data_IF_677807789849
#
_entry.id   IF_677807789849
#
_cell.length_a   1.000
_cell.length_b   1.000
_cell.length_c   1.000
_cell.angle_alpha   90.00
_cell.angle_beta   90.00
_cell.angle_gamma   90.00
#
_symmetry.space_group_name_H-M   'P 1'
#
loop_
_entity.id
_entity.type
_entity.pdbx_description
1 polymer ?
#
# COMPACT_ATOMS: atom_id res chain seq x y z
N UNK A 1 27.65 8.51 -17.69
CA UNK A 1 27.12 7.27 -16.88
C UNK A 1 26.07 7.15 -17.47
N UNK A 2 25.89 5.59 -16.66
CA UNK A 2 24.71 4.58 -17.24
C UNK A 2 23.82 5.42 -17.30
N UNK A 3 22.62 5.24 -17.80
CA UNK A 3 21.10 5.77 -18.39
C UNK A 3 20.60 4.83 -16.89
N UNK A 4 20.07 5.68 -15.93
CA UNK A 4 19.31 5.31 -14.89
C UNK A 4 17.98 5.73 -14.61
N UNK A 5 16.70 5.42 -14.35
CA UNK A 5 15.56 6.24 -13.95
C UNK A 5 16.01 6.45 -12.73
N UNK A 6 14.79 7.76 -12.44
CA UNK A 6 14.75 7.67 -10.92
C UNK A 6 13.47 9.11 -10.87
N UNK A 7 12.77 8.80 -9.38
CA UNK A 7 12.04 10.06 -9.14
C UNK A 7 12.87 10.60 -8.68
N UNK A 8 11.59 11.70 -8.74
CA UNK A 8 12.38 13.05 -8.43
C UNK A 8 12.17 13.56 -6.50
N UNK A 9 13.20 14.02 -5.98
CA UNK A 9 13.34 14.29 -4.59
C UNK A 9 11.94 15.04 -3.97
N UNK A 10 11.30 15.48 -5.31
CA UNK A 10 10.11 16.22 -5.13
C UNK A 10 9.03 14.84 -4.54
N UNK A 11 8.68 14.19 -5.78
CA UNK A 11 8.19 13.08 -5.44
C UNK A 11 8.09 12.04 -4.43
N UNK A 12 9.77 11.85 -3.89
CA UNK A 12 10.14 11.30 -2.87
C UNK A 12 10.09 11.50 -1.61
N UNK A 13 9.37 13.11 -1.22
CA UNK A 13 9.08 13.90 -0.13
C UNK A 13 7.72 14.14 0.03
N UNK A 14 7.05 13.70 -1.37
CA UNK A 14 5.40 14.21 -0.74
C UNK A 14 4.85 13.29 -0.25
N UNK A 15 4.04 13.13 0.90
CA UNK A 15 3.54 12.73 1.96
C UNK A 15 2.68 13.18 2.71
N UNK A 16 1.09 13.04 2.38
CA UNK A 16 0.11 13.41 3.24
C UNK A 16 0.02 12.51 4.90
N UNK A 17 0.85 13.26 5.81
CA UNK A 17 0.83 12.71 6.51
C UNK A 17 0.02 12.21 7.77
N UNK A 18 -0.53 14.06 7.90
CA UNK A 18 -2.07 14.02 8.65
C UNK A 18 -3.34 13.39 7.87
N UNK A 19 -3.47 13.19 6.78
CA UNK A 19 -4.46 12.52 5.97
C UNK A 19 -4.65 10.79 6.67
N UNK A 20 -3.32 10.22 6.59
CA UNK A 20 -2.71 8.90 7.00
C UNK A 20 -2.93 8.80 8.21
N UNK A 21 -3.31 9.70 9.37
CA UNK A 21 -2.83 9.69 10.52
C UNK A 21 -1.34 9.19 11.30
N UNK A 22 -0.76 9.64 10.31
CA UNK A 22 0.81 8.98 10.70
C UNK A 22 1.90 11.19 11.39
N UNK A 23 2.03 10.52 12.65
CA UNK A 23 3.13 11.99 13.20
C UNK A 23 4.46 12.14 12.41
N UNK A 24 4.70 13.33 12.95
CA UNK A 24 5.85 13.68 12.29
C UNK A 24 7.02 12.90 12.02
N UNK A 25 7.28 12.73 13.70
CA UNK A 25 8.29 11.52 13.69
C UNK A 25 8.11 10.79 13.25
N UNK A 26 7.16 9.38 13.21
CA UNK A 26 7.17 8.33 12.15
C UNK A 26 7.06 8.65 10.90
N UNK A 27 6.48 9.76 10.36
CA UNK A 27 6.48 10.11 8.57
C UNK A 27 8.56 10.20 8.53
N UNK A 28 8.72 10.87 9.32
CA UNK A 28 10.13 11.02 9.06
C UNK A 28 11.29 9.97 9.05
N UNK A 29 11.02 8.60 10.06
CA UNK A 29 11.99 7.30 10.24
C UNK A 29 10.94 6.37 8.77
N UNK A 30 9.67 6.84 8.44
CA UNK A 30 9.42 5.99 6.78
C UNK A 30 10.38 5.81 5.68
N UNK A 31 10.42 4.69 5.51
CA UNK A 31 11.17 4.31 4.08
C UNK A 31 10.00 5.22 3.04
N UNK A 32 10.78 6.02 2.18
CA UNK A 32 9.79 6.67 1.29
C UNK A 32 8.83 5.67 -0.02
N UNK A 33 9.25 4.19 -0.15
CA UNK A 33 8.32 3.48 -0.64
C UNK A 33 7.06 3.07 -0.09
N UNK A 34 7.39 3.16 1.52
CA UNK A 34 5.83 2.70 2.25
C UNK A 34 5.03 4.02 2.01
N UNK A 35 5.31 5.40 2.19
CA UNK A 35 4.81 6.67 2.36
C UNK A 35 4.19 7.01 0.62
N UNK A 36 5.05 6.79 -0.41
CA UNK A 36 4.94 6.47 -1.88
C UNK A 36 3.54 4.96 -2.14
N UNK A 37 3.94 4.23 -1.70
CA UNK A 37 2.68 3.02 -1.84
C UNK A 37 0.93 3.77 -1.21
N UNK A 38 1.32 4.43 -0.05
CA UNK A 38 0.23 4.64 0.66
C UNK A 38 -0.99 5.65 -0.61
N UNK A 39 -0.03 7.00 -1.05
CA UNK A 39 -0.71 7.65 -1.89
C UNK A 39 -0.92 6.96 -3.12
N UNK A 40 -0.23 5.87 -3.52
CA UNK A 40 0.03 5.33 -4.81
C UNK A 40 -2.11 4.62 -4.58
N UNK A 41 -1.78 3.98 -3.45
CA UNK A 41 -3.15 3.17 -3.65
C UNK A 41 -4.19 4.11 -3.37
N UNK A 42 -4.25 5.32 -2.60
CA UNK A 42 -5.13 5.87 -2.35
C UNK A 42 -5.51 6.82 -4.09
N UNK A 43 -4.86 7.27 -4.64
CA UNK A 43 -4.93 7.33 -6.13
C UNK A 43 -5.61 6.59 -6.81
N UNK A 44 -4.97 4.88 -6.64
CA UNK A 44 -5.81 3.68 -7.49
C UNK A 44 -7.24 3.55 -6.94
N UNK A 45 -7.68 3.74 -6.12
CA UNK A 45 -9.16 3.75 -5.44
C UNK A 45 -9.82 4.80 -5.73
N UNK A 46 -9.25 5.84 -5.86
CA UNK A 46 -9.61 6.93 -6.42
C UNK A 46 -10.24 7.09 -7.34
N UNK A 47 -9.35 6.75 -8.68
CA UNK A 47 -9.67 5.86 -9.61
C UNK A 47 -10.58 4.62 -9.98
N UNK A 48 -10.45 4.15 -8.98
CA UNK A 48 -11.76 2.71 -9.36
C UNK A 48 -13.06 3.87 -8.78
N UNK A 49 -13.31 4.67 -8.08
CA UNK A 49 -14.60 5.55 -7.88
C UNK A 49 -14.57 4.81 -6.48
N UNK A 50 -13.52 4.44 -5.31
CA UNK A 50 -13.70 4.41 -3.87
C UNK A 50 -13.06 5.13 -3.37
N UNK A 51 -14.16 5.94 -2.47
CA UNK A 51 -13.64 7.08 -1.86
C UNK A 51 -13.03 6.54 -0.31
N UNK A 52 -12.05 6.79 -0.12
CA UNK A 52 -11.43 6.77 0.98
C UNK A 52 -11.68 8.26 2.01
N UNK A 53 -12.31 8.38 3.10
CA UNK A 53 -12.13 9.50 4.44
C UNK A 53 -11.66 9.23 5.21
N UNK A 54 -10.42 9.64 5.91
CA UNK A 54 -9.67 9.19 7.12
C UNK A 54 -10.28 9.05 8.34
N UNK A 55 -10.37 8.02 9.40
CA UNK A 55 -10.74 7.53 10.17
C UNK A 55 -11.93 6.78 9.87
N UNK A 56 -12.88 6.73 8.83
CA UNK A 56 -14.08 5.83 8.69
C UNK A 56 -13.70 4.58 7.64
N UNK A 57 -12.81 4.81 6.79
CA UNK A 57 -12.21 3.94 6.05
C UNK A 57 -12.75 3.89 4.20
N UNK A 58 -12.73 2.89 3.95
CA UNK A 58 -13.14 2.72 1.96
C UNK A 58 -14.48 2.87 2.09
N UNK A 59 -15.71 3.69 1.05
CA UNK A 59 -16.77 4.05 1.03
C UNK A 59 -16.94 3.74 -0.54
N UNK A 60 -17.49 2.78 -1.05
CA UNK A 60 -18.08 3.40 -2.61
C UNK A 60 -18.93 4.27 -2.97
N UNK A 61 -18.47 5.48 -3.73
CA UNK A 61 -19.32 6.62 -4.16
C UNK A 61 -20.03 4.99 -5.88
N UNK A 62 -21.81 5.16 -5.68
CA UNK A 62 -22.08 3.89 -6.35
C UNK A 62 -22.20 4.75 -7.88
N UNK A 63 -21.47 3.58 -8.79
CA UNK A 63 -22.75 2.88 -9.88
C UNK A 63 -21.49 1.72 -9.94
N UNK A 64 -22.59 0.29 -10.29
CA UNK A 64 -21.55 -0.53 -10.30
C UNK A 64 -20.85 -0.33 -11.90
N UNK A 65 -19.99 -1.19 -12.30
CA UNK A 65 -19.30 -1.31 -13.98
C UNK A 65 -20.26 -1.82 -14.47
N UNK A 66 -21.54 -1.74 -15.20
CA UNK A 66 -22.43 -2.89 -16.01
C UNK A 66 -21.83 -4.23 -16.08
N UNK A 67 -21.69 -5.04 -15.92
CA UNK A 67 -21.43 -6.22 -16.17
C UNK A 67 -20.59 -6.79 -14.73
N UNK A 68 -19.55 -5.98 -13.98
CA UNK A 68 -18.91 -6.68 -13.52
C UNK A 68 -19.87 -7.02 -11.87
N UNK A 69 -20.76 -7.62 -11.25
CA UNK A 69 -20.84 -8.16 -10.18
C UNK A 69 -20.00 -7.90 -9.08
N UNK A 70 -19.78 -6.58 -8.35
CA UNK A 70 -18.90 -6.55 -7.54
C UNK A 70 -19.86 -6.01 -6.13
N UNK A 71 -19.70 -7.12 -4.96
CA UNK A 71 -20.77 -6.78 -3.77
C UNK A 71 -19.61 -5.30 -2.99
N UNK A 72 -20.75 -4.36 -2.77
CA UNK A 72 -20.50 -2.81 -2.86
C UNK A 72 -19.16 -2.86 -1.29
N UNK A 73 -18.19 -2.21 -1.93
CA UNK A 73 -16.23 -2.64 -0.67
C UNK A 73 -16.97 -2.11 0.33
N UNK A 74 -17.80 -1.04 0.24
CA UNK A 74 -18.17 -0.12 1.84
C UNK A 74 -19.22 -1.17 2.74
N UNK A 75 -19.20 -2.16 2.35
CA UNK A 75 -20.23 -3.05 3.00
C UNK A 75 -19.02 -4.33 3.38
N UNK A 76 -18.21 -4.82 2.48
CA UNK A 76 -16.63 -5.47 2.29
C UNK A 76 -15.68 -5.39 2.41
N UNK A 77 -15.50 -5.30 3.67
CA UNK A 77 -13.98 -4.84 4.07
C UNK A 77 -12.48 -5.98 3.83
N UNK A 78 -13.33 -7.29 3.30
CA UNK A 78 -12.53 -8.25 2.12
C UNK A 78 -11.51 -7.80 1.42
N UNK A 79 -10.88 -6.80 1.12
CA UNK A 79 -9.93 -6.50 0.32
C UNK A 79 -8.97 -7.11 0.20
N UNK A 80 -8.28 -7.63 -0.54
CA UNK A 80 -6.81 -7.71 -0.12
C UNK A 80 -5.68 -7.15 -0.72
N UNK A 81 -4.67 -6.85 -0.10
CA UNK A 81 -3.36 -6.29 -0.39
C UNK A 81 -2.41 -7.12 -0.87
N UNK A 82 -1.47 -7.09 -2.60
CA UNK A 82 -0.44 -8.06 -2.46
C UNK A 82 0.27 -6.95 -3.30
N UNK A 83 1.40 -6.97 -2.69
CA UNK A 83 2.85 -6.24 -2.94
C UNK A 83 3.78 -6.55 -3.28
N UNK A 84 4.45 -6.78 -4.39
CA UNK A 84 5.59 -7.07 -5.08
C UNK A 84 6.62 -5.65 -4.40
N UNK A 85 7.62 -6.22 -3.47
CA UNK A 85 8.41 -5.39 -2.67
C UNK A 85 10.12 -6.11 -2.57
N UNK A 86 10.83 -5.47 -2.96
CA UNK A 86 12.51 -6.63 -2.72
C UNK A 86 13.26 -5.61 -2.35
N UNK A 87 13.19 -4.39 -1.93
CA UNK A 87 14.28 -3.27 -1.76
C UNK A 87 14.36 -3.16 -0.23
N UNK A 88 15.21 -3.10 0.62
CA UNK A 88 14.79 -2.37 1.79
C UNK A 88 16.37 -1.32 1.75
N UNK A 89 17.11 -1.22 1.23
CA UNK A 89 17.72 -0.15 1.12
C UNK A 89 18.05 1.08 2.29
N UNK A 90 16.64 1.50 2.58
CA UNK A 90 16.73 2.62 3.19
C UNK A 90 16.49 2.03 4.95
N UNK A 91 16.43 0.73 5.16
CA UNK A 91 16.52 -0.44 6.24
C UNK A 91 18.14 -0.22 6.68
N UNK A 92 19.15 -0.45 5.24
CA UNK A 92 20.46 -0.30 5.36
C UNK A 92 20.58 1.02 5.92
N UNK A 93 20.91 1.80 4.94
CA UNK A 93 21.05 3.33 5.31
C UNK A 93 20.88 3.64 6.76
N UNK A 94 19.19 3.42 6.97
CA UNK A 94 19.09 3.93 8.65
C UNK A 94 19.79 3.29 9.84
N UNK A 95 20.69 2.04 9.38
CA UNK A 95 21.53 1.10 10.46
C UNK A 95 22.41 1.99 11.72
N UNK A 96 23.04 2.78 10.78
CA UNK A 96 23.63 4.30 11.48
C UNK A 96 22.80 4.69 12.55
N UNK A 97 21.90 5.46 12.78
CA UNK A 97 21.02 6.04 13.40
C UNK A 97 20.27 5.15 14.46
N UNK A 98 20.13 6.09 15.21
CA UNK A 98 19.89 5.90 17.06
C UNK A 98 18.41 5.11 16.43
N UNK A 99 18.49 4.31 17.14
CA UNK A 99 16.70 3.27 16.91
C UNK A 99 15.67 4.26 17.58
N UNK A 100 14.30 4.54 17.23
CA UNK A 100 13.26 5.37 17.84
C UNK A 100 12.07 4.03 17.62
N UNK A 101 11.28 4.23 18.21
CA UNK A 101 10.45 3.41 18.76
C UNK A 101 8.99 3.01 16.86
N UNK A 102 9.76 4.14 16.31
CA UNK A 102 9.21 3.61 14.74
C UNK A 102 10.55 3.02 14.14
N UNK A 103 11.56 2.42 14.56
CA UNK A 103 12.17 1.79 13.78
C UNK A 103 11.63 -0.03 13.28
N UNK A 104 10.86 -0.04 13.79
CA UNK A 104 10.52 -1.87 13.44
C UNK A 104 9.61 -1.68 12.46
N UNK A 105 9.00 -0.38 12.09
CA UNK A 105 7.69 -0.12 11.26
C UNK A 105 8.08 0.54 10.13
N UNK A 106 9.45 1.42 10.13
CA UNK A 106 10.05 2.10 9.34
C UNK A 106 10.43 1.43 8.22
N UNK A 107 10.86 0.52 8.14
CA UNK A 107 11.31 -0.23 6.41
C UNK A 107 10.61 -1.29 6.50
N UNK A 108 10.39 -2.27 7.02
CA UNK A 108 9.93 -3.76 7.08
C UNK A 108 8.69 -4.43 5.89
N UNK A 109 9.19 -4.84 4.98
CA UNK A 109 8.37 -4.86 3.92
C UNK A 109 6.81 -5.54 4.16
N UNK A 110 6.86 -6.08 4.97
CA UNK A 110 5.59 -6.77 5.28
C UNK A 110 4.45 -5.68 6.10
N UNK A 111 5.15 -4.62 6.58
CA UNK A 111 5.01 -3.77 7.36
C UNK A 111 4.20 -2.53 5.84
N UNK A 112 4.86 -2.43 4.68
CA UNK A 112 4.45 -1.76 3.89
C UNK A 112 3.37 -2.22 3.28
N UNK A 113 2.61 -3.58 2.99
CA UNK A 113 1.77 -3.88 2.86
C UNK A 113 0.12 -3.58 3.67
N UNK A 114 0.85 -4.36 4.80
CA UNK A 114 0.10 -3.62 6.29
C UNK A 114 -0.13 -2.45 6.37
N UNK A 115 0.56 -1.61 5.99
CA UNK A 115 0.04 0.06 6.21
C UNK A 115 -1.05 0.62 5.54
N UNK A 116 -1.25 -0.24 4.24
CA UNK A 116 -1.97 0.28 3.30
C UNK A 116 -3.70 -0.97 3.76
N UNK A 117 -3.02 -2.07 4.57
CA UNK A 117 -4.70 -2.39 4.77
C UNK A 117 -5.17 -1.70 6.28
N UNK A 118 -3.94 -1.53 6.73
CA UNK A 118 -4.45 -0.31 7.96
C UNK A 118 -5.30 0.86 7.66
N UNK A 119 -4.88 1.69 7.18
CA UNK A 119 -5.09 2.61 6.22
C UNK A 119 -6.39 3.23 5.81
N UNK A 120 -6.54 1.67 4.91
CA UNK A 120 -7.90 1.99 4.26
C UNK A 120 -9.07 0.98 4.86
N UNK A 121 -8.61 0.51 6.17
CA UNK A 121 -9.90 -0.56 6.81
C UNK A 121 -9.60 -2.00 5.32
N UNK A 122 -8.88 -2.41 5.52
CA UNK A 122 -8.94 -3.34 4.60
C UNK A 122 -8.94 -5.01 5.03
N UNK A 123 -9.34 -5.67 4.96
CA UNK A 123 -9.74 -6.87 6.01
C UNK A 123 -9.31 -7.45 5.19
N UNK A 124 -8.69 -8.10 4.01
CA UNK A 124 -8.82 -9.41 2.96
C UNK A 124 -7.03 -9.71 3.66
N UNK A 125 -6.33 -10.72 2.56
CA UNK A 125 -5.27 -10.97 3.00
C UNK A 125 -4.01 -9.64 2.73
N UNK A 126 -3.26 -9.70 3.40
CA UNK A 126 -2.64 -8.42 2.94
C UNK A 126 -0.99 -9.25 3.28
N UNK A 127 -0.25 -8.88 2.08
CA UNK A 127 1.04 -10.01 1.38
C UNK A 127 1.83 -9.00 0.95
N UNK A 128 2.98 -8.92 1.69
CA UNK A 128 4.33 -8.47 0.90
C UNK A 128 5.47 -9.70 0.17
N UNK A 129 5.34 -9.66 -1.33
CA UNK A 129 6.67 -11.11 -1.32
C UNK A 129 7.45 -10.36 -2.25
N UNK A 130 8.84 -11.43 -2.25
CA UNK A 130 9.56 -10.98 -3.18
C UNK A 130 10.26 -12.25 -4.33
N UNK A 131 10.24 -12.00 -5.53
CA UNK A 131 10.36 -12.56 -6.35
C UNK A 131 11.42 -12.23 -7.40
N UNK A 132 12.04 -11.31 -6.99
CA UNK A 132 13.06 -10.07 -6.90
C UNK A 132 12.40 -9.55 -8.52
N UNK A 133 12.89 -9.45 -9.47
CA UNK A 133 12.21 -8.87 -10.86
C UNK A 133 10.55 -9.11 -11.45
N UNK A 134 10.39 -10.58 -10.90
CA UNK A 134 8.77 -10.91 -11.43
C UNK A 134 8.13 -10.25 -10.04
N UNK A 135 8.52 -9.38 -9.25
CA UNK A 135 7.51 -9.89 -7.69
C UNK A 135 6.16 -8.65 -7.88
N UNK A 136 6.02 -8.18 -9.37
CA UNK A 136 4.55 -7.17 -9.21
C UNK A 136 3.86 -7.87 -10.14
N UNK A 137 4.34 -8.69 -10.81
CA UNK A 137 3.41 -9.87 -11.88
C UNK A 137 2.67 -11.17 -10.82
N UNK A 138 3.67 -11.41 -10.11
CA UNK A 138 3.51 -12.51 -8.92
C UNK A 138 2.21 -11.83 -7.99
N UNK A 139 2.60 -10.87 -7.64
CA UNK A 139 1.63 -10.18 -6.74
C UNK A 139 0.51 -9.81 -7.64
N UNK A 140 0.61 -9.73 -8.49
CA UNK A 140 -0.99 -9.73 -9.08
C UNK A 140 -2.01 -11.44 -9.34
N UNK A 141 -0.70 -12.31 -9.92
CA UNK A 141 -0.70 -13.28 -10.18
C UNK A 141 -1.98 -14.27 -8.47
N UNK A 142 -1.52 -13.86 -7.48
CA UNK A 142 -2.17 -14.03 -6.43
C UNK A 142 -3.27 -13.17 -5.74
N UNK A 143 -3.35 -12.00 -6.32
CA UNK A 143 -4.27 -11.40 -6.19
C UNK A 143 -5.58 -11.96 -6.76
N UNK A 144 -5.95 -12.36 -7.94
CA UNK A 144 -6.50 -12.95 -9.46
C UNK A 144 -6.69 -14.54 -7.96
N UNK A 145 -6.10 -14.67 -8.07
CA UNK A 145 -6.40 -16.38 -7.08
C UNK A 145 -6.98 -15.78 -6.46
N UNK A 146 -6.71 -14.90 -5.24
CA UNK A 146 -7.25 -15.02 -3.73
C UNK A 146 -8.56 -14.70 -4.33
N UNK A 147 -9.21 -13.52 -5.56
CA UNK A 147 -10.43 -13.43 -5.94
C UNK A 147 -11.28 -14.49 -6.41
N UNK A 148 -11.19 -15.12 -6.87
CA UNK A 148 -11.75 -16.50 -7.75
C UNK A 148 -11.74 -17.55 -6.95
N UNK A 149 -10.83 -18.00 -5.98
CA UNK A 149 -11.33 -18.82 -5.03
C UNK A 149 -11.92 -18.44 -3.51
N UNK A 150 -12.38 -17.00 -3.70
CA UNK A 150 -13.04 -16.09 -2.34
C UNK A 150 -12.41 -15.76 -1.16
N UNK A 151 -10.98 -15.56 -1.64
CA UNK A 151 -10.58 -15.18 0.10
C UNK A 151 -10.80 -13.65 0.02
N UNK A 152 -10.89 -13.18 -0.75
CA UNK A 152 -11.29 -11.91 -0.98
C UNK A 152 -11.78 -11.17 -2.05
N UNK A 153 -12.95 -10.28 -2.29
CA UNK A 153 -13.43 -10.02 -3.08
C UNK A 153 -13.25 -8.71 -4.20
N UNK A 154 -11.78 -8.10 -3.83
CA UNK A 154 -11.00 -7.22 -4.46
C UNK A 154 -10.07 -7.37 -3.62
N UNK A 155 -9.00 -7.07 -5.35
CA UNK A 155 -7.32 -6.77 -4.18
C UNK A 155 -7.02 -5.93 -4.87
#
# INVERSE_FOLDING_TARGET
GRPSGYLSPRTLARFDRDAFGVSASEASAMDPQQRLLLECAREAMEEAGVVWEPGTGVEERGASVPGVGRPALGANRRVGVFLGISASDYGMICQSTTPSAYSGTAWSLSIAANRISYAFDLRGPSIALDTACSSSLVAVDLAVRAIRSGQCYSA
#
